data_IF_388598760955
#
_entry.id   IF_388598760955
#
_cell.length_a   1.000
_cell.length_b   1.000
_cell.length_c   1.000
_cell.angle_alpha   90.00
_cell.angle_beta   90.00
_cell.angle_gamma   90.00
#
_symmetry.space_group_name_H-M   'P 1'
#
loop_
_entity.id
_entity.type
_entity.pdbx_description
1 polymer ?
#
# COMPACT_ATOMS: atom_id res chain seq x y z
N UNK A 1 38.14 17.45 -10.71
CA UNK A 1 37.18 18.53 -11.58
C UNK A 1 38.04 18.87 -12.53
N UNK A 2 37.71 19.22 -14.03
CA UNK A 2 38.97 19.72 -14.55
C UNK A 2 38.97 21.31 -13.97
N UNK A 3 39.93 22.18 -14.24
CA UNK A 3 39.99 23.42 -13.68
C UNK A 3 39.31 24.63 -14.55
N UNK A 4 38.50 23.44 -15.77
CA UNK A 4 37.83 25.06 -16.70
C UNK A 4 36.17 24.93 -15.73
N UNK A 5 35.75 23.89 -15.03
CA UNK A 5 34.51 24.18 -14.01
C UNK A 5 34.55 24.83 -13.41
N UNK A 6 36.00 24.79 -12.44
CA UNK A 6 36.04 25.51 -10.79
C UNK A 6 36.37 27.03 -11.89
N UNK A 7 36.77 27.90 -13.10
CA UNK A 7 36.86 28.84 -13.53
C UNK A 7 35.40 29.38 -13.86
N UNK A 8 34.66 28.76 -14.99
CA UNK A 8 33.27 28.99 -14.58
C UNK A 8 32.10 29.52 -13.85
N UNK A 9 32.77 28.25 -12.53
CA UNK A 9 31.74 28.69 -11.07
C UNK A 9 32.16 29.88 -10.60
N UNK A 10 33.66 30.18 -10.80
CA UNK A 10 34.30 31.67 -9.97
C UNK A 10 33.59 32.62 -11.04
N UNK A 11 33.54 32.61 -11.90
CA UNK A 11 32.71 33.50 -12.99
C UNK A 11 32.04 34.01 -13.13
N UNK A 12 30.91 33.21 -12.82
CA UNK A 12 29.31 33.34 -12.64
C UNK A 12 29.36 33.62 -10.82
N UNK A 13 29.95 33.33 -9.88
CA UNK A 13 29.51 34.29 -9.17
C UNK A 13 30.24 35.56 -9.52
N UNK A 14 31.07 36.23 -9.85
CA UNK A 14 31.52 37.27 -10.19
C UNK A 14 30.77 38.38 -11.15
N UNK A 15 29.79 37.78 -11.62
CA UNK A 15 28.92 38.23 -12.89
C UNK A 15 27.35 38.51 -11.52
N UNK A 16 26.93 37.38 -10.74
CA UNK A 16 26.06 37.41 -9.60
C UNK A 16 26.23 39.07 -8.54
N UNK A 17 27.76 38.82 -8.06
CA UNK A 17 27.64 40.09 -7.78
C UNK A 17 27.95 41.47 -8.18
N UNK A 18 27.90 41.38 -9.59
CA UNK A 18 28.13 43.00 -10.61
C UNK A 18 26.50 43.11 -10.40
N UNK A 19 25.39 42.69 -10.28
CA UNK A 19 24.16 42.82 -10.67
C UNK A 19 23.80 42.79 -11.87
N UNK A 20 24.85 42.21 -12.85
CA UNK A 20 24.36 41.61 -14.28
C UNK A 20 23.40 40.68 -14.71
N UNK A 21 22.44 41.08 -14.08
CA UNK A 21 21.67 39.21 -13.62
C UNK A 21 20.87 38.81 -14.90
N UNK A 22 20.76 40.31 -15.69
CA UNK A 22 19.76 39.67 -17.25
C UNK A 22 20.70 39.64 -18.36
N UNK A 23 22.31 39.81 -18.01
CA UNK A 23 22.97 39.78 -19.39
C UNK A 23 23.05 38.41 -20.45
N UNK A 24 23.02 38.23 -21.44
CA UNK A 24 22.98 36.92 -22.32
C UNK A 24 24.49 36.26 -21.88
N UNK A 25 25.60 36.77 -21.15
CA UNK A 25 26.64 36.32 -20.41
C UNK A 25 25.98 35.81 -19.98
N UNK A 26 25.25 36.02 -18.81
CA UNK A 26 24.68 34.73 -17.71
C UNK A 26 24.21 33.97 -17.68
N UNK A 27 23.44 33.80 -18.62
CA UNK A 27 22.74 32.22 -19.51
C UNK A 27 23.71 31.57 -20.06
N UNK A 28 24.85 31.87 -21.04
CA UNK A 28 25.23 31.25 -21.58
C UNK A 28 26.36 30.19 -20.41
N UNK A 29 26.87 31.39 -20.00
CA UNK A 29 27.79 30.50 -18.89
C UNK A 29 26.93 29.57 -17.79
N UNK A 30 25.46 29.74 -17.01
CA UNK A 30 24.55 28.73 -16.29
C UNK A 30 24.62 27.55 -17.67
N UNK A 31 24.45 27.62 -18.66
CA UNK A 31 23.75 26.63 -19.40
C UNK A 31 25.46 26.09 -20.07
N UNK A 32 26.51 26.60 -20.20
CA UNK A 32 27.99 25.68 -19.82
C UNK A 32 28.14 25.08 -18.75
N UNK A 33 27.33 25.66 -17.56
CA UNK A 33 28.00 24.84 -16.29
C UNK A 33 26.68 23.65 -16.04
N UNK A 34 25.50 23.95 -16.32
CA UNK A 34 24.61 22.91 -16.68
C UNK A 34 25.01 21.50 -17.43
N UNK A 35 25.81 21.78 -18.54
CA UNK A 35 26.10 20.99 -19.70
C UNK A 35 27.31 20.35 -19.36
N UNK A 36 28.14 21.05 -18.29
CA UNK A 36 29.02 20.28 -17.83
C UNK A 36 29.26 19.46 -16.81
N UNK A 37 27.60 19.56 -15.92
CA UNK A 37 27.68 19.14 -14.60
C UNK A 37 27.30 17.54 -14.90
N UNK A 38 26.13 17.86 -15.97
CA UNK A 38 25.23 17.05 -16.37
C UNK A 38 26.03 15.50 -15.83
N UNK A 39 27.15 15.23 -16.89
CA UNK A 39 27.97 13.89 -16.87
C UNK A 39 28.61 13.61 -15.45
N UNK A 40 28.43 14.69 -14.12
CA UNK A 40 29.64 14.50 -13.34
C UNK A 40 28.57 14.31 -11.81
N UNK A 41 27.37 14.56 -12.13
CA UNK A 41 26.31 14.40 -10.88
C UNK A 41 26.84 13.48 -9.90
N UNK A 42 26.58 12.22 -10.49
CA UNK A 42 26.75 10.84 -9.36
C UNK A 42 28.01 10.86 -8.69
N UNK A 43 29.12 11.64 -9.28
CA UNK A 43 30.58 11.11 -8.10
C UNK A 43 30.97 13.05 -7.43
N UNK A 44 30.68 13.97 -7.92
CA UNK A 44 31.29 15.25 -7.52
C UNK A 44 30.18 16.23 -7.23
N UNK A 45 28.93 15.42 -6.82
CA UNK A 45 27.89 16.22 -6.34
C UNK A 45 27.45 17.03 -4.90
N UNK A 46 28.50 16.32 -3.86
CA UNK A 46 28.27 17.15 -2.26
C UNK A 46 29.11 17.67 -2.35
N UNK A 47 30.33 18.37 -2.80
CA UNK A 47 31.29 19.07 -2.72
C UNK A 47 30.84 20.60 -3.03
N UNK A 48 30.44 20.47 -4.12
CA UNK A 48 29.85 21.38 -5.51
C UNK A 48 28.37 22.26 -5.14
N UNK A 49 27.39 21.16 -4.38
CA UNK A 49 25.91 22.40 -4.02
C UNK A 49 26.26 23.48 -2.39
N UNK A 50 27.51 22.36 -1.84
CA UNK A 50 27.82 23.53 -0.68
C UNK A 50 28.73 25.25 -1.05
N UNK A 51 29.47 24.81 -2.87
CA UNK A 51 30.11 26.42 -3.38
C UNK A 51 28.76 26.58 -3.99
N UNK A 52 27.87 25.98 -4.31
CA UNK A 52 26.71 27.02 -5.21
C UNK A 52 25.68 27.51 -4.24
N UNK A 53 25.36 26.95 -2.53
CA UNK A 53 24.41 27.11 -2.02
C UNK A 53 24.34 28.94 -1.97
N UNK A 54 25.43 29.75 -1.72
CA UNK A 54 24.89 31.18 -1.91
C UNK A 54 24.45 31.38 -3.19
N UNK A 55 25.13 30.95 -4.56
CA UNK A 55 24.43 31.54 -5.62
C UNK A 55 22.74 31.00 -5.56
N UNK A 56 22.30 30.17 -5.33
CA UNK A 56 20.99 29.87 -5.22
C UNK A 56 20.05 30.68 -5.37
N UNK A 57 19.75 31.63 -3.98
CA UNK A 57 18.72 32.52 -3.86
C UNK A 57 18.66 33.59 -4.98
N UNK A 58 19.60 33.94 -5.26
CA UNK A 58 19.51 35.07 -6.78
C UNK A 58 19.59 33.97 -8.25
N UNK A 59 19.40 32.49 -7.62
CA UNK A 59 19.35 32.40 -9.06
C UNK A 59 17.84 31.62 -9.17
N UNK A 60 17.65 31.54 -8.01
CA UNK A 60 15.83 31.63 -7.81
C UNK A 60 14.96 33.17 -8.03
N UNK A 61 15.58 34.11 -7.43
CA UNK A 61 15.13 35.24 -7.62
C UNK A 61 15.00 35.58 -9.14
N UNK A 62 16.10 35.17 -10.17
CA UNK A 62 15.97 35.54 -11.47
C UNK A 62 14.83 34.41 -12.27
N UNK A 63 14.60 33.47 -11.66
CA UNK A 63 13.42 32.52 -12.24
C UNK A 63 12.48 32.71 -12.05
N UNK A 64 11.84 33.58 -10.99
CA UNK A 64 10.58 34.32 -10.81
C UNK A 64 11.03 35.37 -11.21
N UNK A 65 11.25 36.60 -11.80
CA UNK A 65 11.80 37.66 -11.85
C UNK A 65 12.11 38.18 -13.77
N UNK A 66 12.51 36.48 -14.10
CA UNK A 66 13.05 36.98 -15.55
C UNK A 66 11.84 36.97 -16.86
N UNK A 67 11.93 37.81 -17.16
CA UNK A 67 10.49 37.81 -18.40
C UNK A 67 10.78 37.04 -19.57
N UNK A 68 12.18 36.53 -19.74
CA UNK A 68 12.52 35.91 -20.87
C UNK A 68 12.70 34.63 -20.76
N UNK A 69 11.34 33.77 -21.72
CA UNK A 69 10.83 32.16 -21.44
C UNK A 69 12.32 31.35 -21.68
N UNK A 70 12.94 31.71 -22.74
CA UNK A 70 14.47 30.52 -22.33
C UNK A 70 15.49 30.72 -21.33
N UNK A 71 15.29 31.66 -20.96
CA UNK A 71 16.03 32.41 -19.71
C UNK A 71 15.33 31.10 -19.19
N UNK A 72 14.20 31.51 -18.47
CA UNK A 72 13.46 30.32 -17.05
C UNK A 72 13.53 28.92 -17.57
N UNK A 73 13.83 28.86 -19.07
CA UNK A 73 14.00 27.17 -19.04
C UNK A 73 15.44 26.94 -18.75
N UNK A 74 16.50 27.80 -19.23
CA UNK A 74 17.97 27.23 -19.01
C UNK A 74 18.02 27.49 -17.30
N UNK A 75 17.33 28.21 -16.60
CA UNK A 75 17.30 27.98 -14.90
C UNK A 75 16.69 26.77 -14.62
N UNK A 76 15.50 26.65 -15.09
CA UNK A 76 15.00 25.10 -14.87
C UNK A 76 15.59 24.13 -15.33
N UNK A 77 16.18 23.88 -16.30
CA UNK A 77 17.01 22.79 -16.88
C UNK A 77 18.53 23.03 -15.76
N UNK A 78 18.93 24.10 -15.31
CA UNK A 78 19.89 24.00 -13.78
C UNK A 78 19.65 23.57 -12.82
N UNK A 79 18.40 23.38 -12.53
CA UNK A 79 17.74 23.00 -11.14
C UNK A 79 17.29 21.36 -11.41
N UNK A 80 17.13 20.70 -12.18
CA UNK A 80 17.09 19.34 -12.66
C UNK A 80 18.09 19.29 -12.98
N UNK A 81 19.23 19.94 -13.19
CA UNK A 81 20.62 19.04 -12.62
C UNK A 81 21.28 18.79 -11.70
N UNK A 82 20.75 19.41 -10.53
CA UNK A 82 21.23 19.78 -9.19
C UNK A 82 20.75 18.44 -8.29
N UNK A 83 21.43 17.57 -8.27
CA UNK A 83 20.91 16.30 -7.27
C UNK A 83 20.10 17.11 -5.74
N UNK A 84 19.05 16.65 -5.43
CA UNK A 84 18.43 17.61 -4.26
C UNK A 84 18.79 17.00 -3.40
N UNK A 85 19.00 15.43 -3.17
CA UNK A 85 19.71 14.96 -1.64
C UNK A 85 20.85 15.18 -1.33
N UNK A 86 21.46 16.61 -1.55
CA UNK A 86 22.42 17.11 -1.44
C UNK A 86 22.64 18.47 -1.20
N UNK A 87 21.35 18.92 -0.73
CA UNK A 87 21.09 19.92 -0.45
C UNK A 87 20.64 20.21 1.04
N UNK A 88 20.89 21.39 1.85
CA UNK A 88 20.32 21.94 2.93
C UNK A 88 18.81 21.85 2.97
N UNK A 89 17.96 21.79 3.59
CA UNK A 89 16.82 21.83 3.80
C UNK A 89 15.80 23.05 3.77
N UNK A 90 16.19 23.94 3.44
CA UNK A 90 16.45 25.31 3.70
C UNK A 90 16.33 25.50 2.23
N UNK A 91 17.21 25.26 1.35
CA UNK A 91 17.89 25.40 0.20
C UNK A 91 16.48 24.83 -0.67
N UNK A 92 16.46 23.29 -0.65
CA UNK A 92 15.65 22.60 -0.91
C UNK A 92 14.68 23.09 -0.71
N UNK A 93 13.65 24.06 0.11
CA UNK A 93 12.67 24.31 0.13
C UNK A 93 12.79 25.76 -0.83
N UNK A 94 13.58 26.79 -0.83
CA UNK A 94 13.34 28.07 -1.65
C UNK A 94 13.71 27.16 -3.06
N UNK A 95 14.01 26.08 -3.31
CA UNK A 95 13.95 25.67 -4.84
C UNK A 95 12.92 25.15 -5.17
N UNK A 96 11.95 24.19 -3.98
CA UNK A 96 10.39 23.70 -4.51
C UNK A 96 9.76 25.14 -4.56
N UNK A 97 9.41 25.82 -3.71
CA UNK A 97 8.77 27.00 -3.69
C UNK A 97 9.15 27.60 -5.91
N UNK A 98 10.15 27.79 -6.32
CA UNK A 98 10.12 28.63 -7.33
C UNK A 98 10.00 27.89 -8.17
N UNK A 99 10.13 26.29 -8.13
CA UNK A 99 9.30 25.57 -9.31
C UNK A 99 8.01 25.70 -9.15
N UNK A 100 7.26 25.58 -8.40
CA UNK A 100 5.65 25.89 -7.74
C UNK A 100 5.43 27.40 -8.64
N UNK A 101 5.95 28.35 -7.70
CA UNK A 101 5.55 29.46 -9.01
C UNK A 101 6.07 29.49 -10.26
N UNK A 102 7.26 28.64 -10.84
CA UNK A 102 7.25 28.86 -12.42
C UNK A 102 5.75 27.72 -13.00
N UNK A 103 5.28 27.34 -11.74
CA UNK A 103 3.89 26.42 -12.59
C UNK A 103 2.55 27.67 -12.93
N UNK A 104 2.47 28.70 -12.09
CA UNK A 104 1.99 29.42 -11.97
C UNK A 104 1.98 30.57 -12.94
N UNK A 105 2.85 30.26 -13.45
CA UNK A 105 3.61 31.71 -14.74
C UNK A 105 2.34 31.69 -15.51
N UNK A 106 1.83 32.65 -16.27
CA UNK A 106 0.78 32.73 -17.26
C UNK A 106 1.08 32.52 -18.64
N UNK A 107 2.79 32.81 -18.57
CA UNK A 107 3.16 32.63 -19.85
C UNK A 107 3.30 31.08 -20.69
N UNK A 108 4.35 30.70 -21.27
CA UNK A 108 4.80 29.05 -22.16
C UNK A 108 4.50 28.18 -21.25
N UNK A 109 3.36 27.62 -22.11
CA UNK A 109 3.14 26.15 -21.71
C UNK A 109 4.85 25.02 -21.44
N UNK A 110 5.77 25.24 -22.06
CA UNK A 110 7.39 24.41 -22.24
C UNK A 110 7.62 24.99 -20.68
N UNK A 111 7.57 26.09 -19.93
CA UNK A 111 7.95 26.17 -18.85
C UNK A 111 7.09 25.59 -17.94
N UNK A 112 6.23 25.44 -17.97
CA UNK A 112 5.04 24.90 -17.17
C UNK A 112 5.58 23.28 -17.10
N UNK A 113 5.64 22.70 -18.45
CA UNK A 113 6.08 21.32 -18.60
C UNK A 113 7.24 20.89 -17.97
N UNK A 114 8.37 21.56 -17.99
CA UNK A 114 9.58 21.05 -17.71
C UNK A 114 9.51 21.73 -15.92
N UNK A 115 8.77 22.44 -15.48
CA UNK A 115 8.86 22.65 -13.97
C UNK A 115 7.63 21.66 -13.28
N UNK A 116 6.73 21.03 -14.06
CA UNK A 116 6.22 19.71 -13.73
C UNK A 116 6.98 18.54 -13.80
N UNK A 117 8.20 18.97 -14.52
CA UNK A 117 8.89 17.48 -15.11
C UNK A 117 9.81 17.71 -14.06
N UNK A 118 10.65 18.74 -13.31
CA UNK A 118 11.42 18.69 -12.26
C UNK A 118 10.92 18.05 -10.99
N UNK A 119 9.73 18.75 -10.65
CA UNK A 119 8.68 18.25 -9.63
C UNK A 119 8.67 16.82 -9.15
N UNK A 120 8.01 16.38 -10.65
CA UNK A 120 7.97 14.74 -10.40
C UNK A 120 9.11 13.88 -10.57
N UNK A 121 10.12 14.32 -11.04
CA UNK A 121 11.18 13.64 -11.06
C UNK A 121 11.93 13.70 -9.58
N UNK A 122 11.65 14.94 -8.96
CA UNK A 122 12.10 14.32 -7.60
C UNK A 122 11.28 13.97 -6.81
N UNK A 123 9.69 13.76 -7.11
CA UNK A 123 8.85 12.45 -6.08
C UNK A 123 9.57 11.62 -6.35
N UNK A 124 9.88 10.90 -7.51
CA UNK A 124 10.38 9.64 -8.29
C UNK A 124 11.38 9.18 -7.43
N UNK A 125 12.48 10.18 -7.77
CA UNK A 125 13.87 9.98 -6.84
C UNK A 125 13.18 10.40 -5.23
N UNK A 126 12.49 10.63 -4.68
CA UNK A 126 11.89 10.47 -3.42
C UNK A 126 11.13 8.93 -2.82
N UNK A 127 11.71 8.01 -3.90
CA UNK A 127 11.32 6.64 -3.45
C UNK A 127 12.62 6.54 -2.76
N UNK A 128 13.75 6.71 -2.54
CA UNK A 128 14.71 7.08 -1.95
C UNK A 128 14.46 7.80 -0.23
N UNK A 129 13.42 8.07 0.01
CA UNK A 129 12.67 8.72 1.01
C UNK A 129 12.99 7.86 2.32
N UNK A 130 12.97 6.29 1.79
CA UNK A 130 12.99 5.36 3.12
C UNK A 130 14.40 5.73 3.63
N UNK A 131 15.75 6.60 2.99
CA UNK A 131 17.12 6.76 3.18
C UNK A 131 16.97 8.05 4.01
N UNK A 132 15.73 9.00 4.28
CA UNK A 132 16.01 10.53 4.15
C UNK A 132 14.64 10.23 5.21
N UNK A 133 13.68 10.32 5.99
CA UNK A 133 12.41 10.88 6.30
C UNK A 133 12.34 12.13 7.11
N UNK A 134 13.66 12.99 7.22
CA UNK A 134 13.55 14.28 7.69
C UNK A 134 13.11 15.31 6.45
N UNK A 135 13.86 14.76 5.02
CA UNK A 135 13.49 15.71 4.32
C UNK A 135 11.92 15.31 3.24
N UNK A 136 11.39 14.13 3.20
CA UNK A 136 10.59 13.45 3.11
C UNK A 136 9.39 14.75 3.54
N UNK A 137 9.50 14.90 5.44
CA UNK A 137 8.61 15.46 5.74
C UNK A 137 9.20 17.38 5.94
N UNK A 138 9.50 17.87 5.70
CA UNK A 138 10.03 19.32 4.23
C UNK A 138 9.43 19.30 3.73
N UNK A 139 9.85 17.74 2.69
CA UNK A 139 9.04 18.34 1.21
C UNK A 139 7.67 18.13 0.98
N UNK A 140 6.56 17.41 1.92
CA UNK A 140 5.92 17.00 2.33
C UNK A 140 4.92 17.98 2.83
N UNK A 141 5.63 18.81 3.74
CA UNK A 141 5.15 20.39 4.31
C UNK A 141 5.39 21.40 3.81
N UNK A 142 6.11 21.68 2.69
CA UNK A 142 5.94 22.67 1.79
C UNK A 142 4.52 22.01 0.60
N UNK A 143 4.60 21.15 0.03
CA UNK A 143 3.39 20.75 -0.56
C UNK A 143 2.20 20.85 -0.47
N UNK A 144 2.26 20.82 1.07
CA UNK A 144 1.22 21.17 2.16
C UNK A 144 0.50 22.40 2.09
N UNK A 145 1.71 23.12 2.38
CA UNK A 145 2.03 24.75 2.06
C UNK A 145 1.06 25.87 0.94
N UNK A 146 1.38 24.98 0.05
CA UNK A 146 1.73 25.22 -1.46
C UNK A 146 0.79 24.52 -1.93
N UNK A 147 -0.59 23.80 -1.34
CA UNK A 147 -1.30 22.79 -1.65
C UNK A 147 -2.04 23.45 -2.32
N UNK A 148 -2.64 24.70 -2.22
CA UNK A 148 -4.01 25.20 -2.78
C UNK A 148 -3.77 25.58 -4.02
N UNK A 149 -2.29 26.19 -4.51
CA UNK A 149 -1.80 26.52 -5.61
C UNK A 149 -1.76 25.78 -6.47
N UNK A 150 -0.81 24.34 -6.22
CA UNK A 150 -1.03 22.86 -7.34
C UNK A 150 -2.18 22.78 -7.51
N UNK A 151 -3.19 22.80 -6.61
CA UNK A 151 -4.77 22.60 -6.83
C UNK A 151 -5.32 23.39 -7.80
N UNK A 152 -5.28 24.98 -7.90
CA UNK A 152 -5.19 25.94 -8.58
C UNK A 152 -5.51 25.39 -10.44
N UNK A 153 -3.97 24.56 -10.46
CA UNK A 153 -3.07 24.15 -11.33
C UNK A 153 -4.29 23.26 -12.12
N UNK A 154 -4.44 22.29 -11.04
CA UNK A 154 -5.36 20.91 -11.90
C UNK A 154 -6.60 21.74 -11.86
N UNK A 155 -6.91 22.70 -11.35
CA UNK A 155 -8.58 22.67 -11.86
C UNK A 155 -8.24 23.98 -13.36
N UNK A 156 -7.44 24.41 -13.53
CA UNK A 156 -7.47 25.36 -14.48
C UNK A 156 -6.88 24.05 -16.02
N UNK A 157 -7.52 24.77 -17.11
CA UNK A 157 -7.60 23.79 -18.81
C UNK A 157 -5.79 23.27 -19.20
N UNK A 158 -5.44 22.68 -17.92
CA UNK A 158 -3.70 22.85 -18.53
C UNK A 158 -3.56 21.11 -19.19
N UNK A 159 -2.29 21.67 -20.04
CA UNK A 159 -2.10 20.38 -21.12
C UNK A 159 -2.04 19.12 -19.96
N UNK A 160 -2.65 18.08 -20.81
CA UNK A 160 -2.74 17.01 -20.19
C UNK A 160 -1.33 16.05 -19.46
N UNK A 161 -0.60 16.13 -19.95
CA UNK A 161 0.91 15.92 -19.47
C UNK A 161 0.89 16.18 -18.35
N UNK A 162 1.04 17.94 -17.79
CA UNK A 162 1.00 18.49 -16.50
C UNK A 162 0.09 17.85 -15.44
N UNK A 163 -1.29 17.41 -15.95
CA UNK A 163 -2.29 17.11 -15.21
C UNK A 163 -1.75 15.37 -14.65
N UNK A 164 -1.65 14.83 -15.91
CA UNK A 164 -0.99 13.42 -15.19
C UNK A 164 -0.21 13.34 -14.14
N UNK A 165 1.10 14.29 -14.42
CA UNK A 165 1.96 14.23 -13.63
C UNK A 165 1.83 14.79 -12.17
N UNK A 166 0.40 15.96 -11.99
CA UNK A 166 0.56 16.35 -11.07
C UNK A 166 -0.77 15.24 -9.86
N UNK A 167 -1.42 14.80 -10.68
CA UNK A 167 -2.20 13.46 -10.67
C UNK A 167 -1.11 12.07 -9.82
N UNK A 168 -0.49 11.67 -10.24
CA UNK A 168 0.71 11.07 -10.07
C UNK A 168 1.46 10.83 -8.35
N UNK A 169 1.98 13.14 -8.90
CA UNK A 169 2.29 13.36 -7.27
C UNK A 169 1.28 13.33 -6.10
N UNK A 170 0.13 13.31 -6.64
CA UNK A 170 -0.90 13.34 -5.48
C UNK A 170 -1.75 11.87 -5.37
N UNK A 171 -0.99 11.08 -6.00
CA UNK A 171 -1.11 9.98 -5.86
C UNK A 171 -0.10 9.18 -4.68
N UNK A 172 1.42 9.70 -5.12
CA UNK A 172 2.42 8.97 -4.22
C UNK A 172 2.03 10.01 -2.85
N UNK A 173 1.72 10.94 -2.58
CA UNK A 173 1.31 11.83 -1.63
C UNK A 173 0.25 10.86 -0.77
N UNK A 174 -0.55 10.70 -0.89
CA UNK A 174 -2.01 9.86 -0.39
C UNK A 174 -1.40 8.24 0.21
N UNK A 175 -0.93 7.50 -0.87
CA UNK A 175 0.40 6.67 -0.60
C UNK A 175 0.99 6.98 0.59
N UNK A 176 2.32 7.73 0.40
CA UNK A 176 2.84 8.12 1.52
C UNK A 176 2.32 9.25 3.29
N UNK A 177 1.43 9.76 2.82
CA UNK A 177 0.66 10.48 4.59
C UNK A 177 0.71 9.33 5.28
N UNK A 178 0.35 7.75 5.38
CA UNK A 178 -0.07 6.77 6.06
C UNK A 178 1.09 6.06 6.71
N UNK A 179 2.08 6.16 6.58
CA UNK A 179 3.51 5.54 6.44
C UNK A 179 4.42 5.84 7.76
N UNK A 180 4.74 5.24 8.31
CA UNK A 180 5.74 5.87 9.60
C UNK A 180 6.47 6.79 9.38
N UNK A 181 7.33 7.08 8.05
CA UNK A 181 7.24 8.01 7.80
C UNK A 181 6.86 9.52 8.27
N UNK A 182 5.58 9.39 8.54
CA UNK A 182 4.97 11.18 9.18
C UNK A 182 4.47 10.40 10.07
N UNK A 183 4.36 9.92 10.81
CA UNK A 183 4.09 9.67 12.27
C UNK A 183 4.14 11.55 12.97
N UNK A 184 4.70 12.61 13.13
CA UNK A 184 4.97 13.82 13.25
C UNK A 184 4.11 14.53 12.47
N UNK A 185 3.51 14.47 11.83
CA UNK A 185 2.33 15.36 11.05
C UNK A 185 1.10 14.82 12.39
N UNK A 186 0.36 15.40 13.11
CA UNK A 186 -0.71 15.06 13.59
C UNK A 186 -1.69 14.52 12.57
N UNK A 187 -2.29 12.91 13.06
CA UNK A 187 -3.42 12.14 12.24
C UNK A 187 -4.45 13.17 11.90
N UNK A 188 -4.96 14.13 12.16
CA UNK A 188 -5.87 15.04 11.63
C UNK A 188 -5.78 15.92 10.42
N UNK A 189 -4.42 16.40 10.53
CA UNK A 189 -3.51 17.02 9.25
C UNK A 189 -3.47 15.73 8.23
N UNK A 190 -3.21 14.99 8.66
CA UNK A 190 -2.77 13.87 7.78
C UNK A 190 -4.16 13.42 6.82
N UNK A 191 -5.15 13.26 7.19
CA UNK A 191 -6.94 12.94 6.94
C UNK A 191 -7.65 14.05 6.29
N UNK A 192 -7.01 15.37 6.65
CA UNK A 192 -7.47 16.53 5.94
C UNK A 192 -6.31 16.66 4.52
N UNK A 193 -5.84 16.42 5.02
CA UNK A 193 -4.73 16.27 3.04
C UNK A 193 -5.33 15.58 2.51
N UNK A 194 -5.71 13.83 3.04
CA UNK A 194 -5.85 12.85 2.00
C UNK A 194 -7.49 13.13 1.84
N UNK A 195 -8.15 14.11 2.24
CA UNK A 195 -9.55 14.59 1.96
C UNK A 195 -9.33 15.46 0.37
N UNK A 196 -8.65 16.38 0.95
CA UNK A 196 -8.23 17.37 -0.32
C UNK A 196 -7.92 16.87 -1.44
N UNK A 197 -6.72 15.76 -1.46
CA UNK A 197 -6.26 15.10 -2.76
C UNK A 197 -6.97 13.98 -3.37
N UNK A 198 -8.07 13.54 -2.39
CA UNK A 198 -8.87 12.39 -3.50
C UNK A 198 -9.52 13.13 -4.22
N UNK A 199 -10.26 14.60 -4.45
CA UNK A 199 -11.00 15.00 -5.47
C UNK A 199 -9.93 15.43 -6.08
N UNK A 200 -8.85 15.38 -6.14
CA UNK A 200 -7.79 16.04 -7.28
C UNK A 200 -7.48 14.68 -8.14
N UNK A 201 -8.03 13.75 -7.65
CA UNK A 201 -7.44 12.23 -8.27
C UNK A 201 -8.37 11.98 -8.91
N UNK A 202 -8.28 11.39 -10.38
CA UNK A 202 -9.55 10.83 -11.09
C UNK A 202 -10.34 9.94 -10.68
N UNK A 203 -11.67 9.54 -10.58
CA UNK A 203 -12.72 8.66 -10.49
C UNK A 203 -11.70 6.99 -10.13
N UNK A 204 -10.82 7.01 -11.68
CA UNK A 204 -10.16 5.76 -12.03
C UNK A 204 -8.93 5.33 -11.16
N UNK A 205 -8.83 6.29 -10.67
CA UNK A 205 -7.61 5.98 -9.33
C UNK A 205 -7.76 6.43 -7.99
N UNK A 206 -9.26 6.85 -7.98
CA UNK A 206 -9.47 7.11 -6.17
C UNK A 206 -9.66 5.57 -5.56
N UNK A 207 -10.05 4.81 -6.69
CA UNK A 207 -10.70 3.22 -5.88
C UNK A 207 -9.39 2.64 -5.34
N UNK A 208 -8.00 2.34 -6.14
CA UNK A 208 -6.98 1.95 -5.34
C UNK A 208 -5.86 2.33 -4.34
N UNK A 209 -6.50 4.30 -4.18
CA UNK A 209 -6.22 5.48 -3.31
C UNK A 209 -6.97 4.91 -2.03
N UNK A 210 -8.30 4.90 -2.07
CA UNK A 210 -8.90 4.60 -1.16
C UNK A 210 -8.84 3.28 -0.48
N UNK A 211 -8.39 2.31 -1.63
CA UNK A 211 -8.20 1.46 -0.74
C UNK A 211 -6.99 1.00 -0.13
N UNK A 212 -5.80 1.82 -0.67
CA UNK A 212 -4.56 1.48 0.19
C UNK A 212 -4.31 2.66 1.36
N UNK A 213 -5.39 4.05 1.34
CA UNK A 213 -5.42 4.60 2.79
C UNK A 213 -6.51 4.01 3.65
N UNK A 214 -7.78 3.03 3.19
CA UNK A 214 -8.20 2.23 4.11
C UNK A 214 -7.70 1.32 4.78
N UNK A 215 -6.68 0.82 3.98
CA UNK A 215 -5.61 -0.27 4.69
C UNK A 215 -4.56 0.32 5.75
N UNK A 216 -3.95 1.63 5.32
CA UNK A 216 -2.87 2.17 6.61
C UNK A 216 -3.89 2.50 7.16
N UNK A 217 -5.15 3.80 7.32
CA UNK A 217 -6.00 3.78 8.41
C UNK A 217 -6.24 3.01 9.53
N UNK A 218 -6.69 1.48 8.36
CA UNK A 218 -7.08 0.37 9.47
C UNK A 218 -5.87 -0.54 10.24
N UNK A 219 -4.68 -0.07 9.31
CA UNK A 219 -3.42 -0.15 10.32
C UNK A 219 -2.56 0.34 11.46
N UNK A 220 -2.87 2.39 11.58
CA UNK A 220 -2.86 2.86 12.12
C UNK A 220 -4.05 3.04 13.36
N UNK A 221 -5.03 2.46 12.88
CA UNK A 221 -5.96 2.50 13.91
C UNK A 221 -5.74 2.28 15.54
N UNK A 222 -4.46 1.20 15.50
CA UNK A 222 -4.20 0.85 16.94
C UNK A 222 -3.50 1.95 17.75
N UNK A 223 -2.71 2.71 16.91
CA UNK A 223 -1.77 3.96 17.30
C UNK A 223 -2.54 4.85 17.24
N UNK A 224 -4.03 5.49 16.27
CA UNK A 224 -4.51 6.26 16.58
C UNK A 224 -5.87 6.18 17.40
N UNK A 225 -6.25 5.15 18.34
CA UNK A 225 -7.08 5.00 19.38
C UNK A 225 -6.07 5.07 20.19
N UNK A 226 -5.13 4.67 20.50
CA UNK A 226 -3.91 4.89 21.59
C UNK A 226 -4.05 6.31 21.60
N UNK A 227 -3.56 6.94 20.78
CA UNK A 227 -3.22 8.52 21.34
C UNK A 227 -4.50 9.12 21.31
N UNK A 228 -5.41 9.13 20.98
CA UNK A 228 -7.38 9.08 21.49
C UNK A 228 -7.32 9.36 23.06
N UNK A 229 -6.70 7.93 23.18
CA UNK A 229 -7.23 7.30 24.86
C UNK A 229 -6.02 8.27 25.73
N UNK A 230 -4.83 8.36 24.96
CA UNK A 230 -4.02 9.63 25.97
C UNK A 230 -4.30 10.59 26.24
N UNK A 231 -5.19 11.22 25.21
CA UNK A 231 -5.83 12.57 25.03
C UNK A 231 -7.24 12.65 25.48
N UNK A 232 -7.90 11.76 26.01
CA UNK A 232 -8.97 11.65 27.03
C UNK A 232 -8.52 11.52 28.22
N UNK A 233 -9.00 12.29 29.29
CA UNK A 233 -8.62 12.01 30.53
C UNK A 233 -9.23 10.87 31.10
N UNK A 234 -8.69 9.76 31.93
CA UNK A 234 -9.42 8.56 32.27
C UNK A 234 -10.77 9.03 32.78
N UNK A 235 -11.40 9.96 33.69
CA UNK A 235 -12.20 10.26 34.04
C UNK A 235 -13.09 11.06 32.91
N UNK A 236 -13.07 11.61 31.85
CA UNK A 236 -13.68 11.87 30.47
C UNK A 236 -14.11 10.81 29.21
N UNK A 237 -13.83 9.75 29.36
CA UNK A 237 -13.86 8.93 28.60
C UNK A 237 -15.62 8.67 28.38
N UNK A 238 -16.58 9.52 26.99
CA UNK A 238 -17.82 9.61 26.56
C UNK A 238 -18.17 8.32 26.08
N UNK A 239 -18.77 7.40 26.91
CA UNK A 239 -19.41 6.52 25.97
C UNK A 239 -20.31 6.47 24.63
N UNK A 240 -20.79 7.96 24.70
CA UNK A 240 -21.26 8.33 23.44
C UNK A 240 -20.27 8.48 22.04
N UNK A 241 -19.10 8.41 22.36
CA UNK A 241 -18.17 8.64 21.61
C UNK A 241 -17.86 7.42 21.06
N UNK A 242 -17.37 6.19 22.17
CA UNK A 242 -17.09 4.64 22.03
C UNK A 242 -17.78 4.41 20.90
N UNK A 243 -19.72 4.72 21.38
CA UNK A 243 -20.37 3.67 20.73
C UNK A 243 -20.66 4.53 18.90
N UNK A 244 -20.55 5.71 19.09
CA UNK A 244 -20.34 6.43 17.61
C UNK A 244 -19.37 5.69 16.97
N UNK A 245 -17.90 5.52 17.15
CA UNK A 245 -16.82 4.67 17.12
C UNK A 245 -17.88 3.53 16.56
N UNK A 246 -17.53 3.03 17.24
CA UNK A 246 -17.78 1.55 17.11
C UNK A 246 -18.68 1.18 16.11
N UNK A 247 -19.97 1.48 16.13
CA UNK A 247 -21.08 1.72 14.96
C UNK A 247 -20.82 2.20 13.42
N UNK A 248 -19.46 3.27 13.64
CA UNK A 248 -18.99 3.49 12.14
C UNK A 248 -17.89 2.61 12.05
N UNK A 249 -17.16 2.23 12.60
CA UNK A 249 -15.91 0.94 12.41
C UNK A 249 -17.05 -0.12 12.41
N UNK A 250 -18.13 -0.80 12.39
CA UNK A 250 -18.94 -1.93 12.11
C UNK A 250 -19.87 -1.38 11.04
N UNK A 251 -20.41 -0.38 10.50
CA UNK A 251 -20.85 0.04 9.42
C UNK A 251 -19.97 -0.25 8.44
N UNK A 252 -18.59 0.24 8.62
CA UNK A 252 -17.30 -0.06 7.46
C UNK A 252 -17.19 -1.80 7.50
N UNK A 253 -17.45 -2.71 8.29
CA UNK A 253 -16.85 -3.71 8.33
C UNK A 253 -17.56 -4.91 7.42
N UNK A 254 -18.80 -4.71 7.33
CA UNK A 254 -19.79 -5.38 6.27
C UNK A 254 -19.25 -5.39 4.79
N UNK A 255 -18.61 -4.35 4.66
CA UNK A 255 -17.54 -4.31 3.07
C UNK A 255 -16.16 -4.32 3.47
N UNK A 256 -15.78 -5.38 4.06
CA UNK A 256 -14.28 -5.67 4.62
C UNK A 256 -14.10 -6.85 4.08
N UNK A 257 -13.21 -6.95 3.15
CA UNK A 257 -12.68 -8.72 3.08
C UNK A 257 -12.42 -9.29 4.45
N UNK A 258 -12.08 -10.59 4.65
CA UNK A 258 -11.76 -11.43 5.88
C UNK A 258 -11.00 -11.30 6.57
N UNK A 259 -9.93 -11.07 5.52
CA UNK A 259 -8.09 -10.48 6.10
C UNK A 259 -8.60 -9.61 7.12
N UNK A 260 -9.38 -8.43 6.78
CA UNK A 260 -9.28 -7.20 7.46
C UNK A 260 -10.37 -7.23 8.73
N UNK A 261 -11.14 -8.58 9.25
CA UNK A 261 -12.48 -8.36 9.98
C UNK A 261 -11.22 -9.73 11.31
N UNK A 262 -10.43 -10.07 10.74
CA UNK A 262 -9.39 -10.21 12.40
C UNK A 262 -8.59 -9.03 12.64
N UNK A 263 -8.13 -7.82 11.73
CA UNK A 263 -7.85 -6.87 12.53
C UNK A 263 -8.68 -6.13 13.26
N UNK A 264 -9.79 -6.07 12.58
CA UNK A 264 -10.67 -5.34 13.50
C UNK A 264 -11.24 -6.24 14.61
N UNK A 265 -10.77 -7.20 15.14
CA UNK A 265 -11.13 -8.22 15.70
C UNK A 265 -9.64 -8.01 16.81
N UNK A 266 -8.48 -7.53 16.39
CA UNK A 266 -6.96 -7.25 17.21
C UNK A 266 -7.65 -5.89 17.57
N UNK A 267 -8.14 -4.69 17.21
CA UNK A 267 -8.75 -3.51 17.48
C UNK A 267 -9.23 -3.40 19.10
N UNK A 268 -10.42 -4.39 18.45
CA UNK A 268 -11.69 -4.56 19.40
C UNK A 268 -11.45 -5.13 20.83
N UNK A 269 -10.57 -5.91 20.88
CA UNK A 269 -9.64 -7.00 21.68
C UNK A 269 -9.14 -5.38 22.66
N UNK A 270 -7.80 -4.36 21.99
CA UNK A 270 -7.22 -3.71 22.74
C UNK A 270 -7.79 -2.66 23.08
N UNK A 271 -9.06 -2.14 22.04
CA UNK A 271 -9.55 -0.68 23.26
C UNK A 271 -10.28 -1.66 24.29
N UNK A 272 -10.97 -3.07 24.09
CA UNK A 272 -11.59 -3.92 25.54
C UNK A 272 -10.78 -3.84 26.40
N UNK A 273 -9.65 -4.05 26.29
CA UNK A 273 -8.39 -4.33 27.38
C UNK A 273 -7.68 -3.07 27.86
N UNK A 274 -8.34 -1.93 27.09
CA UNK A 274 -7.82 -0.55 27.81
C UNK A 274 -9.12 0.14 28.77
N UNK A 275 -10.20 -0.69 28.10
CA UNK A 275 -11.54 0.36 29.09
C UNK A 275 -11.72 -0.67 30.12
N UNK A 276 -11.08 -1.32 30.40
CA UNK A 276 -11.23 -2.43 31.81
C UNK A 276 -12.95 -3.31 31.23
N UNK A 277 -13.11 -4.30 32.31
CA UNK A 277 -13.51 -5.40 32.36
C UNK A 277 -15.27 -5.46 31.66
N UNK A 278 -15.63 -3.99 32.72
CA UNK A 278 -17.11 -4.01 32.49
C UNK A 278 -17.39 -3.35 31.44
N UNK A 279 -16.66 -2.86 30.28
CA UNK A 279 -16.69 -1.63 29.13
C UNK A 279 -16.18 -2.62 27.87
N UNK A 280 -15.43 -3.78 28.05
CA UNK A 280 -14.98 -4.34 27.55
C UNK A 280 -16.23 -5.70 26.79
N UNK A 281 -17.20 -5.69 27.67
CA UNK A 281 -18.13 -6.47 27.82
C UNK A 281 -19.91 -5.98 26.46
N UNK A 282 -19.72 -4.33 27.03
CA UNK A 282 -20.82 -3.97 25.77
C UNK A 282 -19.97 -4.11 24.41
N UNK A 283 -18.80 -3.40 24.25
CA UNK A 283 -17.67 -3.60 23.20
C UNK A 283 -17.68 -5.34 22.13
N UNK A 284 -17.62 -5.86 23.01
CA UNK A 284 -17.58 -7.34 22.49
C UNK A 284 -19.12 -7.70 22.24
N UNK A 285 -20.53 -7.38 22.96
CA UNK A 285 -21.52 -7.77 22.48
C UNK A 285 -22.33 -7.00 21.69
N UNK A 286 -22.08 -5.78 21.33
CA UNK A 286 -22.07 -4.95 20.57
C UNK A 286 -21.38 -5.55 19.32
N UNK A 287 -20.28 -5.55 19.27
CA UNK A 287 -20.14 -6.34 17.87
C UNK A 287 -20.53 -7.63 17.58
N UNK A 288 -20.89 -8.74 18.78
CA UNK A 288 -21.35 -10.39 18.54
C UNK A 288 -22.86 -10.13 17.88
N UNK A 289 -24.23 -9.09 18.28
CA UNK A 289 -24.72 -9.01 18.02
C UNK A 289 -25.01 -8.14 16.13
N UNK A 290 -24.30 -7.52 16.00
CA UNK A 290 -23.69 -7.06 14.69
C UNK A 290 -23.04 -8.50 13.65
N UNK A 291 -22.71 -9.08 14.05
CA UNK A 291 -22.48 -10.41 13.51
C UNK A 291 -23.28 -11.57 13.37
N UNK A 292 -24.28 -11.61 14.63
CA UNK A 292 -25.89 -11.92 13.94
C UNK A 292 -26.52 -11.79 13.61
N UNK A 293 -27.10 -10.51 12.71
CA UNK A 293 -27.13 -9.61 11.55
C UNK A 293 -26.84 -10.23 10.44
N UNK A 294 -25.08 -10.17 10.74
CA UNK A 294 -24.46 -10.46 8.99
C UNK A 294 -24.83 -12.01 8.79
N UNK A 295 -25.26 -13.10 9.34
CA UNK A 295 -25.19 -14.28 9.00
C UNK A 295 -24.53 -15.08 8.15
N UNK A 296 -23.08 -14.56 8.22
CA UNK A 296 -21.91 -14.98 8.05
C UNK A 296 -21.43 -16.56 8.49
N UNK A 297 -21.92 -17.58 7.75
CA UNK A 297 -21.35 -19.03 8.57
C UNK A 297 -19.70 -19.45 8.57
N UNK A 298 -18.89 -18.38 7.76
CA UNK A 298 -17.54 -18.58 7.25
C UNK A 298 -16.73 -18.16 8.44
N UNK A 299 -16.91 -17.07 9.15
CA UNK A 299 -16.75 -16.56 10.28
C UNK A 299 -16.88 -17.56 12.07
N UNK A 300 -17.54 -18.62 12.03
CA UNK A 300 -17.42 -19.17 12.65
C UNK A 300 -15.96 -19.38 13.86
N UNK A 301 -15.05 -19.82 13.20
CA UNK A 301 -13.61 -20.44 13.89
C UNK A 301 -12.95 -19.14 14.00
N UNK A 302 -13.62 -17.93 13.52
CA UNK A 302 -12.70 -16.40 13.72
C UNK A 302 -13.37 -16.22 14.97
N UNK A 303 -14.73 -16.09 14.68
CA UNK A 303 -15.48 -15.74 16.59
C UNK A 303 -14.71 -17.04 17.43
N UNK A 304 -14.99 -18.43 17.52
CA UNK A 304 -14.46 -19.00 18.23
C UNK A 304 -13.17 -18.97 18.84
N UNK A 305 -12.01 -18.12 18.21
CA UNK A 305 -11.00 -18.16 17.91
C UNK A 305 -10.66 -17.04 19.12
N UNK A 306 -11.35 -15.91 18.90
CA UNK A 306 -11.43 -14.70 19.50
C UNK A 306 -11.88 -14.70 21.08
N UNK A 307 -13.20 -15.43 21.00
CA UNK A 307 -13.76 -16.12 22.38
C UNK A 307 -12.60 -16.43 22.94
N UNK A 308 -12.01 -17.66 22.48
CA UNK A 308 -10.95 -18.17 23.27
C UNK A 308 -9.24 -17.38 23.80
N UNK A 309 -9.29 -16.80 23.02
CA UNK A 309 -8.49 -15.58 23.58
C UNK A 309 -9.14 -14.88 24.14
N UNK A 310 -10.34 -14.11 24.37
CA UNK A 310 -11.03 -13.01 25.78
C UNK A 310 -10.93 -14.26 26.67
N UNK A 311 -11.17 -15.66 26.31
CA UNK A 311 -11.55 -15.80 27.92
C UNK A 311 -10.32 -16.65 29.00
N UNK A 312 -9.28 -16.51 27.94
CA UNK A 312 -8.13 -16.87 28.96
C UNK A 312 -7.62 -15.31 29.69
N UNK A 313 -8.01 -14.66 29.43
CA UNK A 313 -8.02 -13.22 29.83
C UNK A 313 -8.43 -12.71 30.47
N UNK A 314 -9.84 -12.51 31.14
CA UNK A 314 -10.78 -12.19 31.44
C UNK A 314 -11.01 -13.19 32.57
N UNK A 315 -11.34 -12.32 34.43
CA UNK A 315 -11.57 -13.19 35.29
C UNK A 315 -12.78 -14.08 34.98
N UNK A 316 -12.87 -14.92 36.05
CA UNK A 316 -13.50 -16.52 35.77
C UNK A 316 -15.02 -16.05 35.69
N UNK A 317 -15.43 -15.10 36.26
CA UNK A 317 -17.14 -14.77 36.30
C UNK A 317 -17.53 -14.65 35.10
N UNK A 318 -16.68 -13.54 34.40
CA UNK A 318 -17.20 -12.82 33.52
C UNK A 318 -16.68 -13.90 32.04
N UNK A 319 -15.97 -14.67 32.57
CA UNK A 319 -15.91 -15.52 30.89
C UNK A 319 -17.11 -16.68 31.04
N UNK A 320 -17.67 -16.43 32.27
CA UNK A 320 -18.68 -17.83 32.07
C UNK A 320 -19.99 -17.11 31.53
N UNK A 321 -20.16 -15.38 31.81
CA UNK A 321 -21.33 -14.83 31.54
C UNK A 321 -21.43 -14.73 29.63
N UNK A 322 -19.78 -14.51 29.36
CA UNK A 322 -19.61 -14.42 27.84
C UNK A 322 -19.73 -16.00 27.26
N UNK A 323 -19.42 -17.05 28.03
CA UNK A 323 -19.54 -18.20 27.44
C UNK A 323 -21.29 -18.70 27.39
N UNK A 324 -22.03 -18.77 28.47
CA UNK A 324 -23.32 -18.75 28.74
C UNK A 324 -24.41 -17.79 27.41
N UNK A 325 -23.99 -16.30 27.00
CA UNK A 325 -24.39 -15.70 26.27
C UNK A 325 -23.88 -16.37 24.64
N UNK A 326 -22.93 -17.36 24.46
CA UNK A 326 -22.10 -17.28 23.07
C UNK A 326 -22.96 -18.76 22.78
N UNK A 327 -22.54 -19.56 23.52
CA UNK A 327 -23.18 -21.43 23.48
C UNK A 327 -24.51 -21.57 22.16
N UNK A 328 -25.80 -20.71 23.03
CA UNK A 328 -26.63 -20.82 21.83
C UNK A 328 -26.66 -20.13 20.26
N UNK A 329 -25.69 -19.36 20.34
CA UNK A 329 -25.09 -18.66 19.03
C UNK A 329 -24.36 -19.58 18.71
N UNK A 330 -23.74 -20.17 18.74
CA UNK A 330 -22.32 -21.02 18.20
C UNK A 330 -23.09 -22.45 17.78
N UNK A 331 -23.97 -22.88 18.65
CA UNK A 331 -24.95 -24.06 18.30
C UNK A 331 -26.08 -24.54 17.35
N UNK A 332 -26.67 -22.66 16.59
CA UNK A 332 -27.48 -22.61 15.45
C UNK A 332 -26.79 -22.33 15.01
N UNK A 333 -25.48 -21.61 14.48
CA UNK A 333 -24.11 -21.58 13.31
C UNK A 333 -23.97 -22.81 12.98
N UNK A 334 -23.84 -23.75 14.16
CA UNK A 334 -23.26 -25.22 13.71
C UNK A 334 -24.34 -26.20 12.84
N UNK A 335 -25.36 -25.92 13.83
CA UNK A 335 -26.92 -26.35 13.20
C UNK A 335 -27.31 -25.52 11.62
N UNK A 336 -26.98 -24.40 11.48
CA UNK A 336 -27.04 -24.19 9.75
C UNK A 336 -26.16 -24.36 9.02
N UNK A 337 -24.98 -24.18 9.42
CA UNK A 337 -24.15 -24.56 8.55
C UNK A 337 -24.09 -26.75 8.15
N UNK A 338 -24.29 -26.96 9.19
CA UNK A 338 -24.72 -28.69 8.62
C UNK A 338 -25.70 -29.28 7.34
N UNK A 339 -27.22 -27.74 7.97
CA UNK A 339 -28.18 -27.88 6.95
C UNK A 339 -27.36 -27.38 5.83
N UNK A 340 -26.34 -26.21 5.59
CA UNK A 340 -26.30 -25.31 4.43
C UNK A 340 -24.75 -26.09 3.44
N UNK A 341 -24.03 -27.02 4.24
CA UNK A 341 -23.18 -27.50 3.51
C UNK A 341 -24.13 -29.01 2.38
N UNK A 342 -25.01 -29.11 2.43
CA UNK A 342 -25.81 -29.89 1.93
C UNK A 342 -26.55 -29.21 0.19
N UNK A 343 -26.23 -28.08 0.34
CA UNK A 343 -26.86 -27.35 -0.67
C UNK A 343 -26.03 -26.50 -1.64
N UNK A 344 -24.87 -25.95 -1.33
CA UNK A 344 -23.98 -25.25 -2.30
C UNK A 344 -22.43 -25.35 -2.65
N UNK A 345 -22.07 -26.95 -2.41
CA UNK A 345 -20.55 -27.01 -3.54
C UNK A 345 -21.30 -26.52 -4.34
N UNK A 346 -20.83 -25.81 -5.56
CA UNK A 346 -20.89 -24.70 -6.80
C UNK A 346 -19.17 -25.69 -7.08
N UNK A 347 -19.89 -27.09 -8.02
CA UNK A 347 -19.34 -28.15 -8.11
C UNK A 347 -17.95 -27.55 -9.65
N UNK A 348 -16.82 -27.29 -9.29
CA UNK A 348 -16.16 -26.54 -10.03
C UNK A 348 -16.07 -27.78 -11.20
N UNK A 349 -15.83 -27.54 -12.71
CA UNK A 349 -15.96 -28.59 -13.45
C UNK A 349 -14.39 -29.02 -13.86
N UNK A 350 -14.15 -30.63 -13.64
CA UNK A 350 -12.95 -30.78 -13.50
C UNK A 350 -12.47 -31.41 -15.13
N UNK A 351 -11.68 -31.52 -15.41
CA UNK A 351 -11.94 -32.16 -16.81
C UNK A 351 -10.76 -33.34 -16.55
N UNK A 352 -11.09 -34.44 -17.65
CA UNK A 352 -10.63 -35.97 -17.77
C UNK A 352 -9.47 -35.78 -17.81
N UNK A 353 -8.65 -36.64 -16.99
CA UNK A 353 -7.01 -36.53 -16.93
C UNK A 353 -6.87 -37.28 -17.93
N UNK A 354 -7.30 -37.82 -18.85
CA UNK A 354 -7.04 -38.50 -20.39
C UNK A 354 -6.91 -37.28 -21.57
N UNK A 355 -8.35 -37.19 -21.39
CA UNK A 355 -8.54 -36.44 -22.90
C UNK A 355 -8.95 -34.99 -22.71
N UNK A 356 -8.58 -34.08 -21.58
CA UNK A 356 -9.09 -32.87 -21.16
C UNK A 356 -10.61 -32.62 -20.98
N UNK A 357 -11.70 -33.56 -21.65
CA UNK A 357 -12.86 -32.95 -21.54
C UNK A 357 -13.61 -33.15 -20.29
N UNK A 358 -14.40 -31.88 -19.76
CA UNK A 358 -14.83 -31.94 -18.36
C UNK A 358 -15.81 -33.30 -18.43
N UNK A 359 -15.61 -33.64 -17.35
CA UNK A 359 -16.54 -34.32 -15.96
C UNK A 359 -17.29 -33.82 -15.10
N UNK A 360 -18.40 -34.74 -14.77
CA UNK A 360 -18.90 -34.00 -13.40
C UNK A 360 -18.32 -34.78 -12.38
N UNK A 361 -18.44 -34.39 -11.24
CA UNK A 361 -17.55 -34.82 -9.93
C UNK A 361 -17.91 -36.19 -9.56
N UNK A 362 -19.13 -37.01 -9.88
CA UNK A 362 -19.64 -37.87 -9.28
C UNK A 362 -19.38 -39.37 -10.85
N UNK A 363 -19.19 -39.02 -11.74
CA UNK A 363 -18.60 -39.99 -12.97
C UNK A 363 -17.11 -40.80 -12.16
N UNK A 364 -17.46 -42.08 -12.52
CA UNK A 364 -16.33 -42.95 -12.23
C UNK A 364 -15.79 -43.15 -13.61
N UNK A 365 -15.99 -42.91 -15.06
CA UNK A 365 -15.69 -42.87 -16.24
C UNK A 365 -16.00 -41.91 -17.38
N UNK A 366 -14.72 -40.82 -18.01
CA UNK A 366 -15.15 -39.94 -19.06
C UNK A 366 -16.19 -40.73 -19.96
N UNK A 367 -17.05 -40.01 -20.10
CA UNK A 367 -17.84 -40.28 -21.53
C UNK A 367 -17.18 -39.92 -22.60
N UNK A 368 -16.50 -38.93 -22.94
CA UNK A 368 -15.78 -39.10 -23.95
C UNK A 368 -14.61 -40.02 -24.29
N UNK A 369 -13.77 -40.60 -24.04
CA UNK A 369 -12.55 -41.36 -23.41
C UNK A 369 -12.88 -42.93 -23.23
N UNK A 370 -14.02 -43.08 -22.34
CA UNK A 370 -13.79 -44.80 -22.12
C UNK A 370 -13.07 -44.87 -21.02
N UNK A 371 -12.31 -44.11 -20.32
CA UNK A 371 -11.17 -44.26 -19.61
C UNK A 371 -11.96 -44.02 -17.73
N UNK A 372 -11.63 -44.54 -17.13
CA UNK A 372 -11.73 -44.55 -15.70
C UNK A 372 -10.82 -43.19 -15.11
N UNK A 373 -11.63 -42.43 -14.87
CA UNK A 373 -11.43 -41.49 -13.64
C UNK A 373 -10.21 -41.57 -12.84
N UNK A 374 -9.29 -40.58 -12.90
CA UNK A 374 -8.47 -40.88 -11.78
C UNK A 374 -8.36 -40.17 -10.44
N UNK A 375 -8.38 -41.11 -9.69
CA UNK A 375 -9.25 -40.25 -8.31
C UNK A 375 -7.97 -40.26 -7.12
N UNK A 376 -7.59 -39.00 -6.41
CA UNK A 376 -6.60 -39.13 -5.35
C UNK A 376 -7.36 -39.92 -4.42
N UNK A 377 -6.32 -40.65 -3.93
CA UNK A 377 -6.50 -41.25 -2.91
C UNK A 377 -6.55 -40.94 -1.09
N UNK A 378 -6.50 -39.52 -1.12
CA UNK A 378 -6.67 -38.68 0.04
C UNK A 378 -8.20 -38.48 0.11
N UNK A 379 -8.30 -36.78 -1.06
CA UNK A 379 -9.62 -36.35 -1.25
C UNK A 379 -10.78 -37.28 -1.66
N UNK A 380 -10.10 -38.47 -2.39
CA UNK A 380 -11.56 -39.02 -2.94
C UNK A 380 -11.67 -38.50 -4.08
N UNK A 381 -11.54 -37.17 -4.46
CA UNK A 381 -11.59 -36.25 -5.70
C UNK A 381 -11.42 -36.63 -7.22
N UNK A 382 -11.64 -36.54 -8.07
CA UNK A 382 -11.14 -36.44 -9.52
C UNK A 382 -10.19 -36.11 -9.58
N UNK A 383 -9.24 -36.26 -10.40
CA UNK A 383 -7.65 -35.43 -10.61
C UNK A 383 -7.75 -35.19 -12.12
N UNK A 384 -7.87 -33.40 -12.02
CA UNK A 384 -7.94 -32.84 -13.65
C UNK A 384 -6.43 -33.35 -14.44
N UNK A 385 -7.43 -32.85 -15.96
CA UNK A 385 -6.06 -32.91 -16.78
C UNK A 385 -4.72 -31.79 -16.03
N UNK A 386 -5.33 -30.80 -15.73
CA UNK A 386 -4.47 -29.37 -15.19
C UNK A 386 -3.52 -29.67 -14.17
N UNK A 387 -3.77 -30.87 -13.12
CA UNK A 387 -3.35 -31.26 -11.36
C UNK A 387 -2.01 -31.66 -11.56
N UNK A 388 -1.14 -31.96 -11.27
CA UNK A 388 0.12 -32.55 -11.05
C UNK A 388 0.17 -33.84 -10.10
N UNK A 389 0.06 -34.97 -10.51
CA UNK A 389 0.30 -36.00 -9.92
C UNK A 389 1.03 -36.78 -9.39
N UNK A 390 1.44 -36.92 -7.83
CA UNK A 390 2.38 -38.01 -7.53
C UNK A 390 1.78 -39.20 -7.32
N UNK A 391 2.74 -40.69 -7.39
CA UNK A 391 2.47 -41.31 -7.39
C UNK A 391 2.96 -42.36 -6.52
N UNK A 392 2.58 -43.45 -5.55
CA UNK A 392 3.64 -44.17 -4.75
C UNK A 392 4.77 -45.16 -5.16
N UNK A 393 6.07 -45.07 -5.37
CA UNK A 393 6.79 -45.92 -5.87
C UNK A 393 6.94 -47.41 -5.53
N UNK A 394 5.90 -47.76 -4.59
CA UNK A 394 5.87 -49.11 -4.01
C UNK A 394 4.79 -49.93 -4.56
N UNK A 395 3.01 -48.84 -4.42
CA UNK A 395 2.15 -49.47 -5.35
C UNK A 395 1.65 -48.83 -6.16
N UNK A 396 1.58 -47.67 -6.53
CA UNK A 396 1.54 -46.69 -7.73
C UNK A 396 0.09 -45.97 -7.28
N UNK A 397 -0.45 -46.31 -6.21
CA UNK A 397 -1.48 -45.16 -5.88
C UNK A 397 -1.11 -44.19 -6.08
N UNK A 398 -2.46 -43.30 -6.68
CA UNK A 398 -2.18 -41.83 -7.26
C UNK A 398 -3.00 -40.83 -6.58
N UNK A 399 -2.71 -39.32 -6.35
CA UNK A 399 -3.45 -38.70 -6.18
C UNK A 399 -2.77 -37.28 -6.43
N UNK A 400 -3.22 -35.90 -5.93
CA UNK A 400 -3.00 -34.68 -6.33
C UNK A 400 -1.71 -34.87 -5.46
N UNK A 401 -0.21 -34.13 -6.35
CA UNK A 401 0.73 -34.28 -5.85
C UNK A 401 0.82 -33.35 -4.07
N UNK A 402 0.44 -32.17 -4.01
CA UNK A 402 0.53 -31.65 -3.05
C UNK A 402 -0.35 -32.13 -1.43
N UNK A 403 -1.45 -33.20 -1.87
CA UNK A 403 -2.30 -33.91 -0.95
C UNK A 403 -1.15 -34.91 -0.32
N UNK A 404 -0.35 -35.80 -1.75
CA UNK A 404 0.49 -37.07 -1.44
C UNK A 404 1.41 -37.03 -0.69
N UNK A 405 2.25 -35.71 -0.86
CA UNK A 405 3.26 -34.97 -0.15
C UNK A 405 2.98 -34.71 1.49
N UNK A 406 1.98 -33.40 1.97
CA UNK A 406 1.27 -33.47 3.28
C UNK A 406 1.10 -34.54 4.08
N UNK A 407 0.95 -35.89 3.29
CA UNK A 407 0.03 -36.83 3.84
C UNK A 407 1.22 -37.56 3.89
N UNK A 408 2.11 -37.94 3.47
CA UNK A 408 3.76 -38.24 3.41
C UNK A 408 4.38 -37.53 4.92
N UNK A 409 4.74 -36.79 4.50
CA UNK A 409 5.16 -35.55 5.77
C UNK A 409 4.34 -35.83 7.05
N UNK A 410 3.33 -36.11 7.13
CA UNK A 410 2.69 -36.61 8.24
C UNK A 410 2.65 -37.44 8.84
N UNK A 411 2.70 -38.68 7.73
CA UNK A 411 2.61 -40.05 7.85
C UNK A 411 3.86 -41.05 8.00
N UNK A 412 4.42 -40.51 7.03
CA UNK A 412 5.63 -41.69 6.75
C UNK A 412 5.61 -42.75 5.70
N UNK A 413 3.95 -42.48 5.89
CA UNK A 413 3.37 -44.01 4.86
C UNK A 413 2.67 -43.56 3.53
N UNK A 414 2.79 -44.13 2.85
CA UNK A 414 1.48 -44.27 1.44
C UNK A 414 0.20 -44.83 2.06
N UNK A 415 -1.26 -43.74 1.86
CA UNK A 415 -2.23 -44.22 2.20
C UNK A 415 -2.90 -45.11 1.75
N UNK A 416 -2.09 -46.01 0.79
CA UNK A 416 -3.22 -47.08 -0.15
C UNK A 416 -2.39 -48.43 0.44
N UNK A 417 -1.02 -48.64 0.42
CA UNK A 417 0.13 -49.83 0.85
C UNK A 417 0.05 -49.77 2.53
N UNK A 418 0.31 -48.56 3.40
CA UNK A 418 0.89 -48.38 4.45
C UNK A 418 2.10 -48.15 4.97
N UNK A 419 2.95 -49.12 3.44
CA UNK A 419 4.63 -48.81 3.52
C UNK A 419 5.21 -47.56 4.10
N UNK A 420 6.10 -47.69 4.83
CA UNK A 420 7.41 -46.17 4.82
C UNK A 420 7.60 -45.63 3.20
N UNK A 421 7.10 -44.29 3.54
CA UNK A 421 7.29 -44.18 1.86
C UNK A 421 7.97 -42.65 2.17
N UNK A 422 9.24 -42.46 1.90
CA UNK A 422 9.93 -41.13 2.28
C UNK A 422 9.75 -40.14 0.90
N UNK A 423 9.79 -39.22 1.40
CA UNK A 423 9.31 -37.91 -0.14
C UNK A 423 9.91 -38.41 -1.23
N UNK A 424 11.11 -38.78 -1.53
CA UNK A 424 12.02 -38.76 -2.86
C UNK A 424 11.27 -40.63 -3.52
N UNK A 425 10.19 -40.99 -2.72
CA UNK A 425 9.50 -42.09 -3.00
C UNK A 425 8.05 -41.87 -3.88
N UNK A 426 8.04 -40.41 -4.19
CA UNK A 426 6.58 -40.41 -4.60
C UNK A 426 7.07 -39.90 -5.73
N UNK A 427 6.73 -40.58 -6.66
CA UNK A 427 7.15 -40.43 -8.29
C UNK A 427 6.20 -39.27 -8.98
N UNK A 428 6.65 -38.29 -9.45
CA UNK A 428 5.64 -37.45 -9.79
C UNK A 428 5.25 -37.76 -11.67
N UNK A 429 4.53 -37.88 -11.86
CA UNK A 429 3.46 -37.98 -13.21
C UNK A 429 3.71 -37.31 -13.92
N UNK A 430 4.55 -36.71 -15.14
CA UNK A 430 4.73 -36.06 -16.08
C UNK A 430 3.62 -36.25 -17.22
N UNK A 431 3.15 -35.33 -17.74
CA UNK A 431 2.30 -35.37 -18.70
C UNK A 431 2.83 -36.39 -20.35
N UNK A 432 3.98 -35.82 -20.51
CA UNK A 432 4.46 -36.10 -21.31
C UNK A 432 5.00 -37.85 -21.91
N UNK A 433 4.15 -38.36 -22.75
CA UNK A 433 4.61 -39.61 -23.39
C UNK A 433 3.52 -39.92 -24.43
N UNK A 434 2.49 -39.61 -24.32
CA UNK A 434 1.18 -39.81 -25.97
C UNK A 434 0.90 -38.63 -26.14
N UNK A 435 1.95 -38.64 -26.98
CA UNK A 435 1.80 -37.50 -28.83
C UNK A 435 2.04 -38.53 -29.63
#
# INVERSE_FOLDING_TARGET
>A
MSSKLKAKSKELLKLIKKETKSSPLFYTLLEDITFELKPLIPKVALPYTKKLAPAIPVILELLVKEPNENYRLSLLAFFRAIPLEYLAPELFTTILKAIIEALHWDGNQEVKEEASKILFDHLVLTREVQENPQRAIVFYRLLFEEFSSLEEILQEEVNGRIKIRLTALFTLLARNLFSSSFQEIPFKSRVAIFRRISVLIPESYQLPILDYARKMIINSLPAIFQSLLELIPEEELRFDLIDSFLSRLLDAHDSLPIIYQEMHLSVLYKIASLLGEQYASKVIFKYLQLLETCQRTSQVKIIENFLAKLAREFNYGYRNKLIAYYQPLLKKYKEQKEGAVLSFKKTIPRNCYWCGTPVETQATVCPSCGKELLRCVICKLPISFEDDVGACSFCEAKGHLTHFEEWVKSQGKCPSCLRDLPLEGIVQISKNSSK
#
